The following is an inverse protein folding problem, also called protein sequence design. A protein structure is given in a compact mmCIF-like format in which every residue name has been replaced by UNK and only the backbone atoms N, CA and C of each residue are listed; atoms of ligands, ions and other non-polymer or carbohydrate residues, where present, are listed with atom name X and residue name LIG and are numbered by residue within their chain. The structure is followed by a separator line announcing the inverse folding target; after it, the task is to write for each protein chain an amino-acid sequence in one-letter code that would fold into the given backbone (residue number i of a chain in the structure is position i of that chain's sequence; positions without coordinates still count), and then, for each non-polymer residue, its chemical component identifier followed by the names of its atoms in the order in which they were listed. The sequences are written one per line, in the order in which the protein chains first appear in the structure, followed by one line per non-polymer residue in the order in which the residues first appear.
data_IF_676545176893
#
_entry.id   IF_676545176893
#
_cell.length_a   1.000
_cell.length_b   1.000
_cell.length_c   1.000
_cell.angle_alpha   90.00
_cell.angle_beta   90.00
_cell.angle_gamma   90.00
#
_symmetry.space_group_name_H-M   'P 1'
#
loop_
_entity.id
_entity.type
_entity.pdbx_description
1 polymer ?
#
# COMPACT_ATOMS: atom_id res chain seq x y z
N UNK A 1 32.03 4.52 -1.37
CA UNK A 1 31.45 5.36 -1.51
C UNK A 1 30.08 5.11 -2.21
N UNK A 2 28.54 4.74 -1.01
CA UNK A 2 27.44 4.66 -1.15
C UNK A 2 27.02 5.63 -2.29
N UNK A 3 26.01 5.20 -3.53
CA UNK A 3 25.50 6.03 -4.09
C UNK A 3 23.76 5.27 -4.09
N UNK A 4 23.08 6.23 -3.40
CA UNK A 4 21.48 5.30 -3.68
C UNK A 4 20.83 5.25 -5.31
N UNK A 5 20.33 4.45 -5.79
CA UNK A 5 19.59 4.37 -6.82
C UNK A 5 18.77 5.66 -6.90
N UNK A 6 18.43 6.58 -7.79
CA UNK A 6 17.38 7.36 -7.76
C UNK A 6 15.94 7.01 -8.04
N UNK A 7 15.67 5.82 -8.46
CA UNK A 7 14.26 4.76 -8.42
C UNK A 7 14.77 3.66 -8.72
N UNK A 8 13.66 2.64 -8.47
CA UNK A 8 13.58 1.79 -8.79
C UNK A 8 12.31 1.00 -9.32
N UNK A 9 12.77 -0.16 -10.11
CA UNK A 9 11.52 -1.03 -10.93
C UNK A 9 11.79 -2.25 -10.61
N UNK A 10 10.82 -2.53 -9.93
CA UNK A 10 9.96 -4.18 -9.08
C UNK A 10 8.77 -4.88 -10.05
N UNK A 11 9.05 -5.83 -10.69
CA UNK A 11 8.52 -7.08 -11.73
C UNK A 11 8.27 -8.14 -11.01
N UNK A 12 6.69 -8.47 -10.92
CA UNK A 12 6.36 -9.59 -10.40
C UNK A 12 6.98 -9.43 -9.38
N UNK A 13 7.01 -9.41 -8.22
CA UNK A 13 7.37 -9.67 -7.12
C UNK A 13 6.94 -10.33 -6.14
N UNK A 14 5.32 -10.17 -6.25
CA UNK A 14 4.09 -9.95 -5.51
C UNK A 14 3.91 -11.58 -5.76
N UNK A 15 4.97 -12.58 -7.13
CA UNK A 15 4.66 -13.53 -7.57
C UNK A 15 5.44 -14.72 -6.63
N UNK A 16 6.67 -13.97 -6.12
CA UNK A 16 7.46 -14.87 -4.90
C UNK A 16 7.15 -14.16 -3.41
N UNK A 17 5.95 -13.60 -3.36
CA UNK A 17 6.22 -13.10 -1.72
C UNK A 17 4.56 -14.02 -1.47
N UNK A 18 3.95 -13.87 0.07
CA UNK A 18 2.72 -13.99 0.29
C UNK A 18 2.06 -13.13 0.94
N UNK A 19 0.32 -12.88 0.77
CA UNK A 19 -0.51 -11.93 1.18
C UNK A 19 -0.04 -10.92 2.50
N UNK A 20 0.86 -11.76 3.21
CA UNK A 20 1.47 -11.34 4.74
C UNK A 20 2.97 -10.30 4.31
N UNK A 21 3.71 -10.61 3.43
CA UNK A 21 4.83 -10.11 3.35
C UNK A 21 4.46 -8.61 2.10
N UNK A 22 3.67 -9.18 1.38
CA UNK A 22 3.40 -8.52 -0.05
C UNK A 22 2.87 -6.93 1.18
N UNK A 23 1.91 -6.84 1.90
CA UNK A 23 1.58 -6.09 2.59
C UNK A 23 3.07 -5.21 3.88
N UNK A 24 3.88 -5.41 3.52
CA UNK A 24 5.34 -5.27 4.41
C UNK A 24 5.71 -4.66 3.67
N UNK A 25 5.87 -4.98 2.63
CA UNK A 25 6.83 -4.46 0.88
C UNK A 25 6.26 -3.59 0.34
N UNK A 26 4.73 -3.22 0.54
CA UNK A 26 4.13 -1.94 0.14
C UNK A 26 4.49 -1.07 1.15
N UNK A 27 4.19 -1.65 2.48
CA UNK A 27 4.13 -0.18 3.56
C UNK A 27 5.79 0.17 3.60
N UNK A 28 6.95 -0.61 3.26
CA UNK A 28 8.04 -0.33 3.17
C UNK A 28 8.42 1.27 2.20
N UNK A 29 7.98 0.43 1.05
CA UNK A 29 8.42 1.19 -0.35
C UNK A 29 7.50 2.78 -0.08
N UNK A 30 5.89 2.54 0.44
CA UNK A 30 5.30 3.77 1.36
C UNK A 30 5.99 4.76 2.01
N UNK A 31 6.82 4.01 2.92
CA UNK A 31 7.73 4.81 3.71
C UNK A 31 8.83 5.31 3.19
N UNK A 32 9.12 5.34 2.40
CA UNK A 32 10.22 5.90 1.50
C UNK A 32 10.32 6.59 0.00
N UNK A 33 9.04 7.07 -0.20
CA UNK A 33 8.47 7.57 -1.03
C UNK A 33 9.09 9.05 -1.13
N UNK A 34 9.28 9.31 -0.02
CA UNK A 34 10.12 11.00 -0.34
C UNK A 34 11.61 10.81 -0.76
N UNK A 35 12.29 9.67 -1.00
CA UNK A 35 13.25 9.64 -1.24
C UNK A 35 13.68 8.70 -2.19
N UNK A 36 13.00 8.45 -2.33
CA UNK A 36 12.80 6.97 -3.93
C UNK A 36 11.76 6.70 -4.73
N UNK A 37 12.03 7.24 -5.85
CA UNK A 37 10.98 6.48 -6.60
C UNK A 37 10.80 5.04 -6.89
N UNK A 38 10.23 4.94 -7.06
CA UNK A 38 9.76 3.33 -7.07
C UNK A 38 7.98 2.96 -8.56
N UNK A 39 8.65 2.11 -8.95
CA UNK A 39 8.08 1.47 -10.45
C UNK A 39 7.79 0.21 -9.72
N UNK A 40 6.30 -0.35 -9.45
CA UNK A 40 5.94 -1.51 -9.38
C UNK A 40 4.87 -2.12 -10.67
N UNK A 41 5.13 -3.25 -10.76
CA UNK A 41 4.72 -3.97 -11.53
C UNK A 41 3.83 -5.25 -11.01
N UNK A 42 2.55 -5.41 -11.23
CA UNK A 42 1.83 -6.37 -10.56
C UNK A 42 0.76 -6.59 -11.03
N UNK A 43 0.11 -7.92 -10.15
CA UNK A 43 -1.12 -7.95 -10.70
C UNK A 43 -2.11 -8.16 -9.52
N UNK A 44 -1.31 -7.94 -8.36
CA UNK A 44 -1.94 -7.43 -6.53
C UNK A 44 -2.68 -6.31 -6.53
N UNK A 45 -4.30 -6.66 -5.70
CA UNK A 45 -4.68 -5.71 -5.55
C UNK A 45 -3.94 -4.73 -4.23
N UNK A 46 -3.57 -5.64 -3.66
CA UNK A 46 -2.67 -4.55 -1.93
C UNK A 46 -1.98 -4.15 -1.89
N UNK A 47 -1.01 -4.44 -3.70
CA UNK A 47 0.47 -3.53 -3.95
C UNK A 47 -0.23 -2.30 -4.74
N UNK A 48 -1.03 -2.10 -6.09
CA UNK A 48 -1.22 -1.36 -6.47
C UNK A 48 -2.78 0.07 -5.75
N UNK A 49 -3.69 -1.03 -4.97
CA UNK A 49 -3.92 0.01 -4.10
C UNK A 49 -2.97 0.67 -3.38
N UNK A 50 -1.66 1.01 -2.84
CA UNK A 50 -1.30 1.55 -2.12
C UNK A 50 -0.65 3.19 -3.08
N UNK A 51 -0.88 3.00 -4.14
CA UNK A 51 -0.29 3.44 -5.01
C UNK A 51 -0.37 4.84 -5.15
N UNK A 52 0.86 6.01 -5.49
CA UNK A 52 -0.06 7.42 -5.91
C UNK A 52 -0.53 7.76 -7.10
N UNK A 53 -0.02 6.74 -8.04
CA UNK A 53 -0.84 6.67 -9.31
C UNK A 53 -0.87 5.03 -9.58
N UNK A 54 -1.59 5.24 -10.87
CA UNK A 54 -1.49 3.57 -11.41
C UNK A 54 -1.41 4.07 -13.21
N UNK A 55 -0.57 3.46 -13.80
CA UNK A 55 -0.32 2.99 -15.07
C UNK A 55 -1.20 1.52 -15.56
N UNK A 56 -1.94 1.65 -16.37
CA UNK A 56 -2.83 0.59 -16.47
C UNK A 56 -2.44 0.16 -18.60
N UNK A 57 -2.18 -0.97 -18.39
CA UNK A 57 -1.82 -1.02 -19.78
C UNK A 57 -2.51 -2.70 -20.52
N UNK A 58 -3.26 -2.05 -21.69
CA UNK A 58 -4.51 -2.70 -22.43
C UNK A 58 -4.15 -3.24 -23.76
N UNK A 59 -4.55 -4.12 -24.26
CA UNK A 59 -4.91 -4.44 -25.81
C UNK A 59 -5.76 -3.33 -26.12
N UNK A 60 -5.59 -2.79 -27.47
CA UNK A 60 -6.27 -2.24 -28.32
C UNK A 60 -7.07 -3.09 -28.97
N UNK A 61 -8.57 -3.02 -28.87
CA UNK A 61 -9.60 -3.83 -29.71
C UNK A 61 -9.40 -3.79 -30.91
N UNK A 62 -8.63 -4.84 -31.71
CA UNK A 62 -8.28 -4.69 -32.94
C UNK A 62 -7.35 -6.13 -33.53
N UNK A 63 -7.30 -6.37 -34.85
CA UNK A 63 -6.15 -7.48 -35.23
C UNK A 63 -5.63 -7.75 -35.11
N UNK A 64 -4.34 -6.04 -34.58
CA UNK A 64 -3.20 -6.29 -34.22
C UNK A 64 -3.04 -6.18 -32.75
N UNK A 65 -2.07 -6.52 -31.82
CA UNK A 65 -1.20 -6.56 -30.77
C UNK A 65 -1.00 -5.17 -30.52
N UNK A 66 -1.59 -4.15 -30.35
CA UNK A 66 -1.32 -2.85 -29.44
C UNK A 66 -1.51 -2.68 -28.43
N UNK A 67 -1.16 -1.53 -27.58
CA UNK A 67 -0.92 -1.77 -26.33
C UNK A 67 -1.27 -0.37 -25.77
N UNK A 68 -2.22 -0.12 -25.79
CA UNK A 68 -2.50 1.09 -24.97
C UNK A 68 -2.35 1.52 -23.60
N UNK A 69 -2.31 2.94 -23.45
CA UNK A 69 -1.93 3.10 -22.07
C UNK A 69 -2.56 4.11 -21.66
N UNK A 70 -3.33 3.66 -20.15
CA UNK A 70 -4.03 4.55 -19.31
C UNK A 70 -3.31 4.76 -18.28
N UNK A 71 -3.77 5.96 -17.68
CA UNK A 71 -3.14 6.58 -16.32
C UNK A 71 -4.30 7.43 -15.32
N UNK A 72 -4.23 6.77 -14.59
CA UNK A 72 -4.75 7.36 -13.01
C UNK A 72 -4.39 7.74 -12.20
N UNK A 73 -4.62 9.04 -11.27
CA UNK A 73 -3.94 9.52 -10.17
C UNK A 73 -4.84 9.17 -8.84
N UNK A 74 -4.40 8.29 -8.17
CA UNK A 74 -5.06 7.69 -6.81
C UNK A 74 -5.26 9.12 -5.90
N UNK A 75 -4.33 10.01 -5.26
CA UNK A 75 -4.53 10.87 -4.82
C UNK A 75 -6.16 11.59 -4.55
N UNK A 76 -6.95 11.18 -5.67
CA UNK A 76 -8.04 11.74 -5.98
C UNK A 76 -8.96 10.70 -5.47
N UNK A 77 -8.58 9.37 -4.82
CA UNK A 77 -9.48 8.56 -4.66
C UNK A 77 -9.11 7.66 -3.49
N UNK A 78 -9.26 8.75 -2.13
CA UNK A 78 -8.71 8.24 -0.50
C UNK A 78 -9.16 6.95 -0.08
N UNK A 79 -8.41 5.81 0.51
CA UNK A 79 -8.37 4.61 0.72
C UNK A 79 -9.61 4.38 1.71
N UNK A 80 -10.93 4.66 1.44
CA UNK A 80 -11.72 4.66 2.89
C UNK A 80 -11.17 3.70 4.06
N UNK A 81 -9.88 3.53 4.78
CA UNK A 81 -9.57 2.58 5.23
C UNK A 81 -10.54 2.93 6.57
N UNK A 82 -11.31 1.56 6.50
CA UNK A 82 -12.17 1.17 7.73
C UNK A 82 -11.11 1.84 9.08
N UNK A 83 -11.57 2.61 9.95
CA UNK A 83 -11.09 2.89 11.43
C UNK A 83 -10.10 2.04 12.08
N UNK A 84 -8.77 1.46 12.09
CA UNK A 84 -8.62 0.33 12.29
C UNK A 84 -9.06 0.42 13.71
N UNK A 85 -9.93 -0.95 14.04
CA UNK A 85 -10.26 -1.36 15.35
C UNK A 85 -8.95 -1.31 16.39
N UNK A 86 -8.72 0.03 17.50
CA UNK A 86 -7.90 0.28 18.23
C UNK A 86 -8.45 -1.01 19.33
N UNK A 87 -7.37 -1.96 19.25
CA UNK A 87 -7.93 -3.28 19.77
C UNK A 87 -7.99 -2.91 21.38
N UNK A 88 -9.01 -1.43 21.78
CA UNK A 88 -9.64 -1.72 23.13
C UNK A 88 -10.55 -2.95 23.30
N UNK A 89 -9.89 -3.64 23.72
CA UNK A 89 -11.04 -4.83 25.06
C UNK A 89 -11.33 -3.95 25.87
N UNK A 90 -13.15 -4.01 25.37
CA UNK A 90 -13.77 -3.59 26.34
C UNK A 90 -13.72 -3.95 28.07
N UNK A 91 -13.35 -4.91 28.19
CA UNK A 91 -13.07 -5.52 29.35
C UNK A 91 -12.06 -4.81 30.22
N UNK A 92 -10.81 -3.94 29.70
CA UNK A 92 -9.50 -3.29 29.90
C UNK A 92 -9.94 -2.17 30.33
N UNK A 93 -10.65 -1.52 29.63
CA UNK A 93 -11.05 0.07 29.63
C UNK A 93 -11.83 0.31 31.03
N UNK A 94 -12.92 -1.05 30.84
CA UNK A 94 -13.39 -1.02 32.30
C UNK A 94 -12.74 -0.90 33.68
N UNK A 95 -11.53 -1.70 33.58
CA UNK A 95 -10.77 -1.98 35.09
C UNK A 95 -9.70 -0.61 35.07
N UNK A 96 -9.81 0.43 34.03
CA UNK A 96 -8.42 1.46 34.07
C UNK A 96 -9.72 2.36 35.30
N UNK A 97 -10.81 2.27 34.80
CA UNK A 97 -11.94 3.53 35.36
C UNK A 97 -12.14 3.41 36.87
N UNK A 98 -11.91 1.73 37.26
CA UNK A 98 -12.26 1.67 38.55
C UNK A 98 -11.36 1.97 39.03
N UNK A 99 -9.88 2.15 38.90
CA UNK A 99 -8.84 2.35 39.70
C UNK A 99 -8.33 3.67 39.83
N UNK A 100 -9.04 4.41 39.04
CA UNK A 100 -9.08 6.02 38.82
C UNK A 100 -9.86 6.93 40.90
N UNK A 101 -10.47 5.91 41.42
CA UNK A 101 -11.68 6.46 42.00
C UNK A 101 -11.78 5.81 43.40
N UNK A 102 -10.92 5.44 43.53
CA UNK A 102 -10.10 4.90 45.35
C UNK A 102 -8.93 5.75 45.59
N UNK A 103 -8.31 6.63 45.17
CA UNK A 103 -7.48 6.87 45.36
C UNK A 103 -7.82 8.61 46.39
N UNK A 104 -8.21 8.86 47.55
CA UNK A 104 -8.63 9.71 48.33
C UNK A 104 -9.24 9.34 49.66
#
# INVERSE_FOLDING_TARGET
SYQPAPFFVLDEIDAALDNTNIGKVASYILGKKEHLQTIVISLKEEFYQNADALVGICPDPGECLISKVLTLNLDQYPLQRAPEETNTNPFLTQIQHVSDHTGR
#
